data_IF_739565853361
#
_entry.id   IF_739565853361
#
_cell.length_a   1.000
_cell.length_b   1.000
_cell.length_c   1.000
_cell.angle_alpha   90.00
_cell.angle_beta   90.00
_cell.angle_gamma   90.00
#
_symmetry.space_group_name_H-M   'P 1'
#
loop_
_entity.id
_entity.type
_entity.pdbx_description
1 polymer ?
#
# COMPACT_ATOMS: atom_id res chain seq x y z
N UNK A 1 22.82 24.08 10.18
CA UNK A 1 21.92 23.49 9.75
C UNK A 1 22.03 23.14 7.68
N UNK A 2 22.49 22.15 7.14
CA UNK A 2 22.78 22.62 5.58
C UNK A 2 21.73 23.04 4.94
N UNK A 3 21.22 23.49 4.15
CA UNK A 3 20.53 24.22 3.25
C UNK A 3 19.67 22.87 2.62
N UNK A 4 19.87 21.51 2.17
CA UNK A 4 19.10 21.02 1.52
C UNK A 4 18.24 20.07 3.21
N UNK A 5 18.39 20.03 4.52
CA UNK A 5 18.15 19.47 5.20
C UNK A 5 17.16 20.29 5.69
N UNK A 6 17.23 22.11 5.22
CA UNK A 6 16.27 22.82 5.88
C UNK A 6 15.12 22.75 4.65
N UNK A 7 15.46 23.01 3.90
CA UNK A 7 14.24 22.37 2.46
C UNK A 7 13.45 20.96 2.84
N UNK A 8 14.42 20.00 3.27
CA UNK A 8 13.78 18.45 3.47
C UNK A 8 12.80 18.47 4.92
N UNK A 9 12.86 19.22 5.44
CA UNK A 9 12.12 19.58 6.74
C UNK A 9 10.85 20.65 6.61
N UNK A 10 11.01 21.69 5.79
CA UNK A 10 9.96 22.61 5.55
C UNK A 10 9.06 21.61 4.44
N UNK A 11 9.41 20.72 3.79
CA UNK A 11 8.81 19.80 2.66
C UNK A 11 8.12 19.08 3.79
N UNK A 12 8.65 18.31 4.21
CA UNK A 12 7.87 17.82 5.13
C UNK A 12 6.48 17.97 6.40
N UNK A 13 7.00 18.99 7.34
CA UNK A 13 6.00 19.86 8.14
C UNK A 13 4.87 20.60 6.74
N UNK A 14 5.29 20.33 5.46
CA UNK A 14 4.02 21.43 4.86
C UNK A 14 3.13 19.97 4.19
N UNK A 15 3.60 19.04 4.12
CA UNK A 15 2.93 17.70 3.98
C UNK A 15 2.07 17.22 5.04
N UNK A 16 2.83 17.45 6.69
CA UNK A 16 1.86 17.19 7.71
C UNK A 16 0.80 17.73 8.09
N UNK A 17 1.34 19.24 7.37
CA UNK A 17 -0.37 20.49 7.31
C UNK A 17 -1.28 20.07 6.52
N UNK A 18 -0.83 19.54 5.08
CA UNK A 18 -1.75 19.37 3.84
C UNK A 18 -1.92 17.76 4.21
N UNK A 19 -2.37 16.59 4.23
CA UNK A 19 -2.56 15.64 4.90
C UNK A 19 -2.79 15.32 6.36
N UNK A 20 -3.71 14.63 6.56
CA UNK A 20 -4.69 13.97 7.68
C UNK A 20 -3.16 12.86 8.84
N UNK A 21 -3.12 12.24 7.47
CA UNK A 21 -2.13 10.53 7.31
C UNK A 21 -1.28 10.40 6.22
N UNK A 22 0.03 10.49 6.44
CA UNK A 22 0.79 9.69 5.75
C UNK A 22 0.94 8.37 5.71
N UNK A 23 0.35 7.26 5.31
CA UNK A 23 0.86 5.99 5.12
C UNK A 23 2.05 5.25 4.94
N UNK A 24 2.38 4.31 5.67
CA UNK A 24 3.57 3.96 5.47
C UNK A 24 3.46 2.09 5.01
N UNK A 25 4.01 1.85 3.98
CA UNK A 25 3.97 0.70 3.15
C UNK A 25 4.36 -0.31 4.32
N UNK A 26 5.45 -0.10 5.12
CA UNK A 26 6.10 -1.31 5.92
C UNK A 26 5.48 -1.44 6.93
N UNK A 27 4.70 -0.73 7.53
CA UNK A 27 3.17 -0.47 8.93
C UNK A 27 2.48 -0.26 7.68
N UNK A 28 1.89 -1.15 6.89
CA UNK A 28 0.66 -0.83 6.00
C UNK A 28 -0.86 -1.53 7.04
N UNK A 29 -0.93 -2.18 7.82
CA UNK A 29 -1.70 -2.40 8.68
C UNK A 29 -2.26 -1.42 9.48
N UNK A 30 -1.43 -0.96 10.35
CA UNK A 30 -1.47 0.32 11.25
C UNK A 30 -2.00 1.40 10.73
N UNK A 31 -1.46 1.82 9.12
CA UNK A 31 -2.14 2.25 8.18
C UNK A 31 -3.37 2.62 8.18
N UNK A 32 -3.71 1.16 7.62
CA UNK A 32 -5.23 1.18 7.11
C UNK A 32 -6.08 1.41 8.68
N UNK A 33 -5.63 0.25 9.76
CA UNK A 33 -6.42 1.03 10.54
C UNK A 33 -6.76 2.32 11.30
N UNK A 34 -5.68 3.13 11.33
CA UNK A 34 -5.63 4.90 10.89
C UNK A 34 -6.49 5.62 10.09
N UNK A 35 -6.60 4.82 8.79
CA UNK A 35 -7.10 5.88 7.91
C UNK A 35 -8.42 5.51 8.03
N UNK A 36 -9.33 4.12 8.19
CA UNK A 36 -10.68 3.55 8.34
C UNK A 36 -10.83 4.58 9.98
N UNK A 37 -10.26 5.00 11.04
CA UNK A 37 -10.58 5.48 11.84
C UNK A 37 -10.70 7.12 11.40
N UNK A 38 -10.31 7.53 10.85
CA UNK A 38 -9.84 9.27 10.36
C UNK A 38 -11.25 9.01 9.26
N UNK A 39 -11.94 7.91 8.57
CA UNK A 39 -12.58 8.35 7.97
C UNK A 39 -14.41 7.49 8.41
N UNK A 40 -14.14 7.53 9.29
CA UNK A 40 -15.21 6.84 9.37
C UNK A 40 -15.38 5.40 9.37
N UNK A 41 -14.67 4.87 8.79
CA UNK A 41 -15.53 3.75 8.11
C UNK A 41 -15.12 2.43 9.50
N UNK A 42 -16.17 1.36 8.73
CA UNK A 42 -16.16 0.00 8.84
C UNK A 42 -15.01 -0.52 8.49
N UNK A 43 -14.25 -1.50 9.74
CA UNK A 43 -12.89 -2.46 9.55
C UNK A 43 -13.28 -3.23 8.17
N UNK A 44 -14.45 -3.44 7.85
CA UNK A 44 -14.60 -4.08 6.52
C UNK A 44 -14.40 -3.54 5.43
N UNK A 45 -14.50 -2.06 5.84
CA UNK A 45 -14.32 -1.44 4.45
C UNK A 45 -12.62 -0.68 3.91
N UNK A 46 -11.90 -1.45 4.66
CA UNK A 46 -10.68 -1.61 4.84
C UNK A 46 -9.97 -2.78 3.99
N UNK A 47 -10.49 -3.77 4.11
CA UNK A 47 -10.40 -5.11 3.93
C UNK A 47 -9.76 -5.78 2.54
N UNK A 48 -8.70 -5.83 2.25
CA UNK A 48 -7.46 -6.02 1.25
C UNK A 48 -7.08 -7.03 1.04
N UNK A 49 -6.71 -7.05 -0.76
CA UNK A 49 -5.81 -8.26 -0.74
C UNK A 49 -4.72 -7.87 -1.14
N UNK A 50 -3.68 -8.69 -0.49
CA UNK A 50 -2.05 -8.26 -1.03
C UNK A 50 -1.50 -8.09 -2.47
N UNK A 51 -1.56 -7.32 -3.22
CA UNK A 51 -0.84 -7.49 -4.53
C UNK A 51 0.45 -6.48 -4.34
N UNK A 52 0.89 -6.62 -5.57
CA UNK A 52 2.16 -5.99 -5.54
C UNK A 52 3.43 -6.21 -4.81
N UNK A 53 3.53 -6.95 -3.81
CA UNK A 53 4.12 -7.81 -2.98
C UNK A 53 5.46 -8.49 -3.63
N UNK A 54 6.59 -8.49 -2.94
CA UNK A 54 7.23 -9.90 -3.84
C UNK A 54 6.59 -11.02 -3.34
N UNK A 55 6.65 -11.97 -3.78
CA UNK A 55 6.73 -13.63 -3.57
C UNK A 55 8.16 -13.96 -2.69
N UNK A 56 9.40 -13.32 -3.11
CA UNK A 56 10.33 -14.02 -2.69
C UNK A 56 10.65 -12.52 -1.12
N UNK A 57 11.12 -12.79 -0.49
CA UNK A 57 11.76 -12.34 0.39
C UNK A 57 13.18 -11.36 0.04
N UNK A 58 13.46 -10.32 0.11
CA UNK A 58 14.73 -9.95 -0.24
C UNK A 58 15.80 -10.18 0.54
N UNK A 59 16.63 -10.58 0.20
CA UNK A 59 17.76 -10.89 0.68
C UNK A 59 18.17 -9.72 1.62
N UNK A 60 18.88 -10.33 2.86
CA UNK A 60 19.67 -8.99 3.57
C UNK A 60 20.76 -8.61 3.23
N UNK A 61 20.65 -7.23 3.19
CA UNK A 61 21.85 -6.13 2.73
C UNK A 61 22.53 -5.95 3.80
N UNK A 62 24.00 -6.31 3.82
CA UNK A 62 24.96 -5.92 4.85
C UNK A 62 24.86 -4.12 5.30
N UNK A 63 25.37 -3.96 6.13
CA UNK A 63 24.82 -2.69 7.02
C UNK A 63 25.69 -1.71 6.28
N UNK A 64 26.93 -1.22 5.82
CA UNK A 64 27.60 -1.01 5.07
C UNK A 64 26.89 -0.77 3.72
N UNK A 65 26.61 -0.95 3.00
CA UNK A 65 25.71 -1.02 1.87
C UNK A 65 24.31 -0.14 2.13
N UNK A 66 23.43 -1.05 3.44
CA UNK A 66 22.13 -0.32 3.87
C UNK A 66 22.56 1.01 3.83
N UNK A 67 23.80 1.71 4.61
CA UNK A 67 23.93 2.94 4.66
C UNK A 67 24.47 3.90 3.55
N UNK A 68 25.01 3.40 2.95
CA UNK A 68 24.94 4.02 1.35
C UNK A 68 24.34 4.01 0.59
N UNK A 69 23.15 3.10 0.54
CA UNK A 69 21.73 3.54 0.03
C UNK A 69 21.03 4.67 0.52
N UNK A 70 20.72 4.96 1.94
CA UNK A 70 20.06 5.77 2.59
C UNK A 70 21.16 7.35 2.57
N UNK A 71 22.27 7.22 2.46
CA UNK A 71 23.33 8.48 2.57
C UNK A 71 23.17 8.55 0.75
N UNK A 72 22.47 8.12 -0.60
CA UNK A 72 22.40 8.32 -1.69
C UNK A 72 21.31 8.79 -1.79
N UNK A 73 19.58 8.40 -1.20
CA UNK A 73 18.57 8.30 -1.04
C UNK A 73 18.46 9.09 0.20
N UNK A 74 19.16 10.56 0.29
CA UNK A 74 18.88 11.37 1.81
C UNK A 74 17.47 11.89 1.82
N UNK A 75 16.63 12.08 0.81
CA UNK A 75 15.81 12.92 0.37
C UNK A 75 14.38 11.62 1.21
N UNK A 76 14.26 10.58 0.54
CA UNK A 76 13.37 9.30 0.63
C UNK A 76 14.10 9.10 2.46
N UNK A 77 15.46 8.51 2.42
CA UNK A 77 15.70 8.36 3.99
C UNK A 77 14.75 9.27 5.08
N UNK A 78 15.08 10.47 4.80
CA UNK A 78 14.66 11.42 5.97
C UNK A 78 13.38 11.66 6.01
N UNK A 79 12.19 11.52 4.50
CA UNK A 79 10.75 11.45 4.56
C UNK A 79 10.61 10.70 5.44
N UNK A 80 10.76 9.10 5.48
CA UNK A 80 10.53 7.93 5.83
C UNK A 80 10.87 7.65 7.14
N UNK A 81 12.32 8.21 7.35
CA UNK A 81 12.17 8.64 9.15
C UNK A 81 11.11 9.37 9.79
N UNK A 82 10.47 10.65 8.83
CA UNK A 82 9.86 11.76 9.53
C UNK A 82 8.06 11.19 9.77
N UNK A 83 7.79 10.40 8.67
CA UNK A 83 6.54 9.95 8.38
C UNK A 83 6.62 8.51 9.22
N UNK A 84 7.42 7.69 9.70
CA UNK A 84 7.08 6.31 10.28
C UNK A 84 7.60 7.23 12.03
N UNK A 85 7.80 8.17 12.23
CA UNK A 85 7.81 8.53 13.78
C UNK A 85 6.23 9.09 13.69
N UNK A 86 5.54 10.09 12.84
CA UNK A 86 4.55 10.26 13.17
C UNK A 86 3.26 9.75 13.18
N UNK A 87 3.37 8.54 12.39
CA UNK A 87 2.32 7.34 12.51
C UNK A 87 2.40 6.82 13.35
N UNK A 88 3.65 6.66 14.32
CA UNK A 88 3.98 6.03 15.80
C UNK A 88 3.33 6.71 16.53
N UNK A 89 3.58 8.03 16.38
CA UNK A 89 2.66 9.68 17.11
C UNK A 89 1.16 8.71 17.35
N UNK A 90 0.55 8.88 15.91
CA UNK A 90 -0.49 8.50 15.79
C UNK A 90 -1.37 6.90 16.24
N UNK A 91 -0.23 5.87 16.23
CA UNK A 91 -0.66 4.86 16.62
C UNK A 91 -0.75 4.88 18.09
N UNK A 92 -0.32 5.74 18.94
CA UNK A 92 0.31 5.78 20.65
C UNK A 92 -0.97 6.60 20.93
N UNK A 93 -1.70 7.63 19.91
CA UNK A 93 -2.60 8.44 20.57
C UNK A 93 -4.08 7.56 20.03
N UNK A 94 -3.94 6.60 19.21
CA UNK A 94 -5.07 5.73 19.02
C UNK A 94 -5.02 4.79 19.89
N UNK A 95 -3.73 4.25 20.64
CA UNK A 95 -3.89 3.14 21.86
C UNK A 95 -3.29 1.81 21.42
N UNK A 96 -2.57 1.58 21.77
CA UNK A 96 -1.64 0.02 21.33
C UNK A 96 -2.36 -0.92 21.67
N UNK A 97 -2.84 -1.06 22.14
CA UNK A 97 -4.17 -2.14 22.55
C UNK A 97 -5.12 -2.50 21.60
N UNK A 98 -5.87 -1.48 21.75
CA UNK A 98 -6.94 -1.35 20.18
C UNK A 98 -6.49 -1.43 18.99
N UNK A 99 -5.13 -1.21 18.64
CA UNK A 99 -4.76 -1.22 17.67
C UNK A 99 -4.12 -2.61 16.98
N UNK A 100 -3.71 -3.52 18.06
CA UNK A 100 -3.45 -5.02 18.16
C UNK A 100 -4.33 -6.08 17.70
N UNK A 101 -5.73 -5.24 18.60
CA UNK A 101 -7.27 -5.98 18.36
C UNK A 101 -7.38 -5.78 17.11
N UNK A 102 -7.48 -4.70 16.44
CA UNK A 102 -8.02 -4.60 15.06
C UNK A 102 -7.48 -4.94 13.72
N UNK A 103 -6.27 -4.61 14.50
CA UNK A 103 -5.19 -5.77 13.15
C UNK A 103 -5.61 -6.99 13.17
N UNK A 104 -5.51 -7.54 14.18
CA UNK A 104 -5.89 -9.12 14.11
C UNK A 104 -7.24 -9.38 13.49
N UNK A 105 -8.19 -8.69 14.02
CA UNK A 105 -9.71 -8.74 13.05
C UNK A 105 -9.13 -8.75 11.89
N UNK A 106 -8.44 -7.50 11.25
CA UNK A 106 -8.25 -6.95 9.68
C UNK A 106 -7.66 -8.10 8.72
N UNK A 107 -6.59 -8.38 9.95
CA UNK A 107 -6.17 -10.31 9.07
C UNK A 107 -6.69 -11.03 8.64
N UNK A 108 -8.21 -11.70 10.31
CA UNK A 108 -8.99 -12.10 10.18
C UNK A 108 -10.01 -12.27 8.54
N UNK A 109 -10.63 -10.79 9.21
CA UNK A 109 -11.29 -10.60 7.76
C UNK A 109 -10.64 -10.76 5.99
N UNK A 110 -9.31 -9.95 5.90
CA UNK A 110 -8.54 -10.53 4.87
C UNK A 110 -8.32 -11.69 4.41
N UNK A 111 -8.04 -13.06 5.35
CA UNK A 111 -7.90 -13.97 5.64
C UNK A 111 -9.31 -14.78 4.56
N UNK A 112 -10.52 -14.07 5.19
CA UNK A 112 -12.09 -14.73 4.97
C UNK A 112 -11.80 -14.17 3.29
N UNK A 113 -12.21 -13.00 3.06
CA UNK A 113 -12.15 -12.39 1.56
C UNK A 113 -10.91 -13.08 0.75
N UNK A 114 -10.28 -13.34 0.98
CA UNK A 114 -9.31 -14.10 0.25
C UNK A 114 -9.26 -15.39 -0.16
N UNK A 115 -10.16 -15.90 0.79
CA UNK A 115 -10.75 -17.63 0.20
C UNK A 115 -11.75 -17.43 -0.34
N UNK A 116 -13.20 -16.66 -0.27
CA UNK A 116 -13.99 -16.23 -1.19
C UNK A 116 -13.62 -15.36 -2.44
N UNK A 117 -12.59 -14.81 -2.48
CA UNK A 117 -12.54 -14.03 -4.23
C UNK A 117 -11.39 -14.93 -4.79
N UNK A 118 -10.74 -15.67 -4.09
CA UNK A 118 -9.31 -15.75 -5.21
C UNK A 118 -9.44 -17.36 -5.04
N UNK A 119 -9.42 -17.73 -6.57
CA UNK A 119 -8.74 -19.13 -6.81
C UNK A 119 -7.46 -19.89 -7.07
N UNK A 120 -6.58 -18.57 -7.34
CA UNK A 120 -5.32 -19.26 -7.66
C UNK A 120 -4.20 -17.63 -7.39
N UNK A 121 -3.21 -18.39 -6.92
CA UNK A 121 -2.01 -17.31 -6.50
C UNK A 121 -1.07 -17.25 -7.50
N UNK A 122 -1.35 -16.31 -8.60
CA UNK A 122 -0.43 -15.90 -9.92
C UNK A 122 0.77 -15.00 -9.56
N UNK A 123 1.46 -15.06 -10.42
CA UNK A 123 2.91 -14.56 -10.56
C UNK A 123 2.33 -13.40 -11.78
N UNK A 124 2.49 -12.33 -11.69
CA UNK A 124 2.56 -11.16 -12.58
C UNK A 124 4.20 -11.16 -12.74
N UNK A 125 4.41 -12.38 -13.70
CA UNK A 125 5.96 -11.93 -14.24
C UNK A 125 6.43 -10.55 -14.83
N UNK A 126 6.73 -9.61 -14.89
CA UNK A 126 7.23 -8.44 -15.15
C UNK A 126 7.85 -8.49 -16.87
N UNK A 127 6.83 -8.52 -18.15
CA UNK A 127 7.01 -8.47 -19.61
C UNK A 127 7.58 -6.88 -19.51
N UNK A 128 7.53 -6.51 -18.79
CA UNK A 128 8.17 -4.86 -19.12
C UNK A 128 9.26 -5.02 -18.32
N UNK A 129 10.31 -5.02 -19.48
CA UNK A 129 11.62 -5.19 -19.40
C UNK A 129 12.30 -3.48 -18.40
N UNK A 130 11.34 -2.52 -18.63
CA UNK A 130 11.51 -1.53 -18.06
C UNK A 130 11.49 -1.56 -16.22
N UNK A 131 10.55 -2.60 -15.97
CA UNK A 131 10.74 -2.64 -14.31
C UNK A 131 10.94 -3.75 -13.82
N UNK A 132 11.16 -4.22 -14.52
CA UNK A 132 11.60 -6.00 -14.51
C UNK A 132 12.76 -6.46 -15.65
N UNK A 133 13.91 -5.41 -15.74
CA UNK A 133 14.96 -5.67 -16.51
C UNK A 133 15.26 -7.09 -16.65
N UNK A 134 15.30 -7.99 -15.46
CA UNK A 134 16.52 -9.06 -15.29
C UNK A 134 15.19 -10.62 -15.29
N UNK A 135 13.83 -10.14 -15.49
CA UNK A 135 12.58 -10.96 -15.38
C UNK A 135 12.56 -11.80 -14.36
N UNK A 136 13.77 -10.91 -13.01
CA UNK A 136 13.46 -11.95 -11.74
C UNK A 136 12.58 -11.34 -10.86
N UNK A 137 11.85 -10.47 -11.11
CA UNK A 137 10.81 -9.76 -10.06
C UNK A 137 9.51 -10.56 -10.60
N UNK A 138 8.81 -11.28 -9.01
CA UNK A 138 7.60 -12.17 -8.83
C UNK A 138 7.03 -11.70 -8.55
N UNK A 139 6.19 -10.24 -8.71
CA UNK A 139 4.63 -10.02 -7.58
C UNK A 139 3.79 -11.21 -7.51
N UNK A 140 2.94 -10.77 -6.67
CA UNK A 140 2.03 -11.61 -6.35
C UNK A 140 0.69 -11.00 -7.08
N UNK A 141 -0.04 -11.44 -7.48
CA UNK A 141 -1.34 -11.12 -8.44
C UNK A 141 -2.17 -12.75 -7.89
N UNK A 142 -3.99 -12.20 -7.97
CA UNK A 142 -4.67 -13.39 -7.78
C UNK A 142 -5.94 -13.05 -9.02
N UNK A 143 -6.00 -14.55 -9.11
CA UNK A 143 -7.32 -14.50 -10.33
C UNK A 143 -8.47 -15.14 -9.61
N UNK A 144 -9.52 -13.92 -9.71
CA UNK A 144 -10.66 -14.68 -9.20
C UNK A 144 -11.36 -15.68 -9.44
N UNK A 145 -12.25 -16.52 -8.71
CA UNK A 145 -12.78 -17.33 -8.62
C UNK A 145 -14.39 -17.13 -9.82
N UNK A 146 -14.61 -18.10 -10.24
CA UNK A 146 -16.11 -18.26 -11.17
C UNK A 146 -17.02 -17.67 -10.22
N UNK A 147 -17.93 -16.59 -10.67
CA UNK A 147 -18.99 -16.18 -10.19
C UNK A 147 -18.85 -15.73 -9.12
N UNK A 148 -17.83 -14.30 -8.40
CA UNK A 148 -17.66 -14.15 -7.31
C UNK A 148 -18.09 -12.39 -7.39
N UNK A 149 -18.60 -11.75 -6.44
CA UNK A 149 -18.51 -10.61 -6.48
C UNK A 149 -17.91 -9.49 -7.18
N UNK A 150 -18.60 -8.03 -7.33
CA UNK A 150 -18.33 -7.34 -8.07
C UNK A 150 -17.07 -6.99 -7.39
N UNK A 151 -17.12 -6.67 -6.49
CA UNK A 151 -15.72 -6.33 -5.34
C UNK A 151 -14.69 -7.41 -5.37
N UNK A 152 -15.04 -8.77 -5.08
CA UNK A 152 -13.90 -9.21 -5.39
C UNK A 152 -13.17 -9.50 -6.70
N UNK A 153 -14.04 -9.06 -8.01
CA UNK A 153 -13.37 -8.31 -9.40
C UNK A 153 -12.09 -7.72 -9.31
N UNK A 154 -12.88 -6.65 -8.18
CA UNK A 154 -12.40 -5.06 -8.49
C UNK A 154 -11.18 -5.83 -7.89
N UNK A 155 -10.83 -5.99 -6.78
CA UNK A 155 -9.90 -6.54 -4.95
C UNK A 155 -8.66 -7.28 -5.88
N UNK A 156 -8.99 -7.62 -6.86
CA UNK A 156 -8.20 -8.64 -7.81
C UNK A 156 -7.18 -8.15 -8.62
N UNK A 157 -7.96 -7.16 -9.41
CA UNK A 157 -7.12 -6.40 -10.61
C UNK A 157 -6.03 -5.69 -10.03
N UNK A 158 -5.19 -5.46 -11.11
CA UNK A 158 -3.97 -4.48 -10.61
C UNK A 158 -4.45 -3.00 -11.68
N UNK A 159 -3.84 -2.18 -10.62
CA UNK A 159 -4.51 -1.08 -10.86
C UNK A 159 -4.79 -0.22 -12.36
N UNK A 160 -4.09 -0.63 -13.38
CA UNK A 160 -4.22 0.19 -14.49
C UNK A 160 -5.37 -0.93 -15.25
N UNK A 161 -5.83 -2.10 -14.73
CA UNK A 161 -6.90 -2.31 -15.18
C UNK A 161 -7.97 -1.97 -14.74
N UNK A 162 -7.92 -1.43 -13.49
CA UNK A 162 -8.80 -0.48 -12.68
C UNK A 162 -9.05 0.86 -13.25
N UNK A 163 -7.93 1.35 -13.31
CA UNK A 163 -8.24 3.02 -13.97
C UNK A 163 -8.85 2.82 -15.00
N UNK A 164 -8.55 1.91 -15.74
CA UNK A 164 -9.31 1.71 -16.94
C UNK A 164 -10.66 1.43 -17.14
N UNK A 165 -10.88 0.35 -16.69
CA UNK A 165 -12.55 0.21 -15.83
C UNK A 165 -13.27 1.09 -15.83
N UNK A 166 -12.60 2.12 -14.68
CA UNK A 166 -13.24 3.14 -13.88
C UNK A 166 -13.57 4.32 -14.98
N UNK A 167 -12.76 4.46 -15.69
CA UNK A 167 -12.62 5.50 -16.87
C UNK A 167 -13.95 4.97 -18.17
N UNK A 168 -14.01 3.96 -18.89
CA UNK A 168 -14.30 3.37 -19.51
C UNK A 168 -16.39 3.46 -18.71
N UNK A 169 -16.45 3.13 -17.33
CA UNK A 169 -18.08 3.44 -16.81
C UNK A 169 -17.94 4.59 -16.76
N UNK A 170 -17.48 5.59 -16.59
CA UNK A 170 -17.53 7.10 -16.34
C UNK A 170 -17.42 7.35 -17.82
N UNK A 171 -17.22 7.23 -18.93
CA UNK A 171 -17.27 8.12 -20.01
C UNK A 171 -18.95 6.83 -20.54
N UNK A 172 -18.87 5.93 -20.60
CA UNK A 172 -20.59 5.51 -21.11
C UNK A 172 -21.83 6.57 -19.82
N UNK A 173 -21.48 6.14 -18.99
CA UNK A 173 -22.30 6.92 -18.05
C UNK A 173 -22.63 8.45 -18.60
N UNK A 174 -21.59 9.31 -19.57
CA UNK A 174 -21.64 10.29 -19.74
C UNK A 174 -21.85 10.31 -21.37
N UNK A 175 -22.52 8.87 -21.90
CA UNK A 175 -22.76 9.26 -23.22
C UNK A 175 -21.36 9.36 -23.70
N UNK A 176 -20.36 9.33 -23.51
CA UNK A 176 -19.06 9.63 -24.62
C UNK A 176 -18.29 8.55 -25.30
N UNK A 177 -18.79 7.08 -25.01
CA UNK A 177 -18.66 5.92 -25.71
C UNK A 177 -19.74 5.11 -25.60
N UNK A 178 -19.71 4.81 -27.27
CA UNK A 178 -20.72 3.34 -27.72
C UNK A 178 -20.78 2.28 -27.16
#
# INVERSE_FOLDING_TARGET
MNEQAKYLKLAAERIEQEFDLVMISDHFMESLILLKDLMCWDLKDVVSLKLNSRKSKSPEQPEQLRRKIRNWNKADAFLFDHFNATLWRKVEAFGHQRMAQEIAELKRLNGEFFKECVNDTGVVGGKNKLFNPNGRLDLKAYAPKNNVSQMCQLATMGTLQISAKLRDNYLRQKQLLD
#
